data_IF_877916769569
#
_entry.id   IF_877916769569
#
_cell.length_a   1.000
_cell.length_b   1.000
_cell.length_c   1.000
_cell.angle_alpha   90.00
_cell.angle_beta   90.00
_cell.angle_gamma   90.00
#
_symmetry.space_group_name_H-M   'P 1'
#
loop_
_entity.id
_entity.type
_entity.pdbx_description
1 polymer ?
#
# COMPACT_ATOMS: atom_id res chain seq x y z
N UNK A 1 -5.37 23.05 9.77
CA UNK A 1 -4.37 21.47 8.88
C UNK A 1 -6.36 21.06 8.67
N UNK A 2 -6.77 20.58 7.06
CA UNK A 2 -7.85 19.66 6.69
C UNK A 2 -7.65 18.58 7.10
N UNK A 3 -9.37 18.52 8.20
CA UNK A 3 -9.50 17.29 9.16
C UNK A 3 -9.31 15.81 8.19
N UNK A 4 -9.69 15.88 7.14
CA UNK A 4 -8.82 14.93 5.86
C UNK A 4 -7.63 14.34 6.05
N UNK A 5 -6.37 15.05 5.80
CA UNK A 5 -5.19 14.84 5.42
C UNK A 5 -4.81 14.65 7.09
N UNK A 6 -5.01 15.22 8.61
CA UNK A 6 -4.72 14.83 9.55
C UNK A 6 -5.31 13.44 10.03
N UNK A 7 -6.48 12.92 9.37
CA UNK A 7 -7.01 11.31 9.52
C UNK A 7 -6.24 10.96 8.83
N UNK A 8 -5.43 11.30 7.45
CA UNK A 8 -5.16 10.36 6.81
C UNK A 8 -3.09 10.16 7.35
N UNK A 9 -3.10 11.18 7.78
CA UNK A 9 -1.51 11.10 8.85
C UNK A 9 -1.44 10.71 10.13
N UNK A 10 -2.61 10.78 10.21
CA UNK A 10 -2.69 9.48 11.30
C UNK A 10 -3.11 8.21 11.31
N UNK A 11 -3.49 7.77 10.21
CA UNK A 11 -3.86 6.46 10.09
C UNK A 11 -2.68 5.65 8.81
N UNK A 12 -1.89 6.59 8.74
CA UNK A 12 -0.43 6.13 8.06
C UNK A 12 0.39 6.05 9.27
N UNK A 13 0.45 7.00 10.19
CA UNK A 13 1.40 6.22 11.16
C UNK A 13 1.10 5.25 11.93
N UNK A 14 -0.06 5.01 11.60
CA UNK A 14 -0.37 3.64 12.43
C UNK A 14 -0.53 2.26 11.77
N UNK A 15 -0.49 2.85 11.03
CA UNK A 15 -0.14 1.74 9.18
C UNK A 15 1.35 1.30 9.52
N UNK A 16 2.18 2.64 9.26
CA UNK A 16 3.42 2.05 9.72
C UNK A 16 3.95 0.97 10.77
N UNK A 17 3.34 1.50 11.73
CA UNK A 17 3.79 0.69 13.44
C UNK A 17 3.48 -0.42 13.36
N UNK A 18 2.24 -0.67 12.16
CA UNK A 18 1.52 -2.60 12.79
C UNK A 18 2.37 -3.09 11.67
N UNK A 19 2.57 -2.39 9.98
CA UNK A 19 2.38 -2.96 8.65
C UNK A 19 3.47 -3.39 8.38
N UNK A 20 4.36 -2.27 8.84
CA UNK A 20 5.97 -2.12 8.25
C UNK A 20 6.84 -3.04 9.07
N UNK A 21 7.66 -3.46 8.29
CA UNK A 21 8.80 -3.52 9.46
C UNK A 21 9.76 -3.07 9.99
N UNK A 22 9.81 -1.64 8.94
CA UNK A 22 10.88 -0.80 8.94
C UNK A 22 10.15 0.10 9.66
N UNK A 23 8.93 0.74 10.42
CA UNK A 23 7.88 1.48 10.77
C UNK A 23 7.67 2.63 10.25
N UNK A 24 7.73 2.71 8.57
CA UNK A 24 7.87 3.69 7.63
C UNK A 24 6.43 3.60 6.50
N UNK A 25 6.12 4.49 6.53
CA UNK A 25 4.82 4.80 5.45
C UNK A 25 5.44 6.39 5.26
N UNK A 26 4.63 6.44 3.92
CA UNK A 26 4.61 7.54 3.12
C UNK A 26 3.06 8.45 2.68
N UNK A 27 3.00 9.05 2.70
CA UNK A 27 1.43 9.69 2.12
C UNK A 27 1.34 10.95 0.96
N UNK A 28 -0.08 11.40 0.66
CA UNK A 28 0.32 12.65 -0.13
C UNK A 28 -0.04 13.97 0.96
N UNK A 29 1.00 14.58 1.32
CA UNK A 29 0.39 15.63 2.19
C UNK A 29 -0.05 16.80 1.52
N UNK A 30 -0.43 16.99 0.61
CA UNK A 30 -0.90 18.10 -0.45
C UNK A 30 -2.20 17.69 -0.49
N UNK A 31 -2.49 16.48 -1.41
CA UNK A 31 -4.20 15.88 -1.44
C UNK A 31 -4.64 14.76 -1.23
N UNK A 32 -3.80 13.88 -0.41
CA UNK A 32 -3.66 12.76 0.40
C UNK A 32 -4.34 11.99 -0.57
N UNK A 33 -4.29 11.90 -1.86
CA UNK A 33 -4.85 11.12 -2.58
C UNK A 33 -4.00 9.33 -2.74
N UNK A 34 -2.96 9.06 -1.88
CA UNK A 34 -2.22 8.02 -1.74
C UNK A 34 -1.34 7.86 -0.59
N UNK A 35 -0.96 6.61 -0.05
CA UNK A 35 -0.48 5.75 1.17
C UNK A 35 0.37 5.25 0.32
N UNK A 36 1.53 5.20 0.66
CA UNK A 36 2.61 3.87 1.04
C UNK A 36 3.01 3.24 2.08
N UNK A 37 2.80 1.95 2.00
CA UNK A 37 3.18 1.56 3.34
C UNK A 37 4.46 0.47 2.79
N UNK A 38 5.99 1.42 3.30
CA UNK A 38 6.86 0.50 3.10
C UNK A 38 7.33 -0.49 3.92
N UNK A 39 8.41 -1.56 3.20
CA UNK A 39 8.82 -3.03 3.48
C UNK A 39 7.93 -3.82 4.59
N UNK A 40 6.67 -3.95 3.63
CA UNK A 40 5.51 -4.91 4.15
C UNK A 40 6.16 -6.32 3.85
N UNK A 41 6.27 -7.52 5.16
CA UNK A 41 6.61 -8.25 5.42
C UNK A 41 5.27 -9.35 4.44
N UNK A 42 5.86 -10.30 3.52
CA UNK A 42 5.16 -11.04 2.53
C UNK A 42 4.86 -12.37 3.62
N UNK A 43 3.92 -12.77 3.47
CA UNK A 43 4.25 -14.12 3.78
C UNK A 43 4.70 -15.39 2.64
N UNK A 44 5.14 -16.50 3.31
CA UNK A 44 6.24 -17.90 2.40
C UNK A 44 5.17 -17.83 1.41
N UNK A 45 6.42 -18.18 0.36
CA UNK A 45 5.49 -18.57 -1.14
C UNK A 45 5.94 -17.59 -1.86
N UNK A 46 6.52 -16.58 -2.04
CA UNK A 46 6.69 -15.32 -2.68
C UNK A 46 8.03 -15.48 -3.01
N UNK A 47 8.60 -14.96 -4.14
CA UNK A 47 10.16 -14.48 -4.55
C UNK A 47 11.11 -13.50 -3.84
N UNK A 48 10.19 -13.06 -3.15
CA UNK A 48 10.35 -11.46 -2.10
C UNK A 48 10.04 -11.83 -0.46
N UNK A 49 10.65 -11.32 0.31
CA UNK A 49 10.05 -11.71 2.28
C UNK A 49 9.14 -10.16 2.30
N UNK A 50 9.62 -9.16 1.46
CA UNK A 50 8.73 -8.07 2.12
C UNK A 50 8.58 -7.67 0.22
N UNK A 51 7.61 -6.21 0.46
CA UNK A 51 7.10 -5.38 -0.64
C UNK A 51 6.63 -3.94 -0.14
N UNK A 52 6.84 -3.01 -1.27
CA UNK A 52 6.00 -1.80 -0.45
C UNK A 52 4.52 -1.77 -1.20
N UNK A 53 3.40 -1.28 -0.38
CA UNK A 53 2.15 -1.25 -0.58
C UNK A 53 1.86 -0.23 -0.78
N UNK A 54 0.90 -0.09 -2.55
CA UNK A 54 0.71 1.78 -2.54
C UNK A 54 -0.79 0.76 -2.47
N UNK A 55 -1.24 2.32 -1.52
CA UNK A 55 -2.79 2.77 -1.81
C UNK A 55 -3.11 3.67 -2.12
N UNK A 56 -4.27 3.40 -3.52
CA UNK A 56 -4.92 4.65 -3.66
C UNK A 56 -6.52 5.08 -2.69
N UNK A 57 -6.04 6.49 -1.95
CA UNK A 57 -7.22 7.16 -1.42
C UNK A 57 -8.35 7.85 -2.19
N UNK A 58 -9.47 7.27 -2.47
CA UNK A 58 -10.60 8.03 -3.29
C UNK A 58 -10.80 9.50 -2.50
N UNK A 59 -11.29 10.23 -3.38
CA UNK A 59 -10.97 11.98 -3.22
C UNK A 59 -12.22 12.02 -1.55
N UNK A 60 -13.21 11.25 -1.39
CA UNK A 60 -14.47 11.33 -0.14
C UNK A 60 -14.32 10.65 0.67
N UNK A 61 -12.62 9.72 1.18
CA UNK A 61 -11.86 9.07 1.87
C UNK A 61 -11.99 10.01 3.10
N UNK A 62 -12.52 9.78 4.12
CA UNK A 62 -12.95 8.03 4.71
C UNK A 62 -14.35 7.35 4.46
N UNK A 63 -15.10 8.52 3.68
CA UNK A 63 -16.65 8.09 3.75
C UNK A 63 -16.71 6.76 2.54
N UNK A 64 -15.73 6.61 1.70
CA UNK A 64 -15.66 5.57 0.50
C UNK A 64 -14.34 4.41 0.68
N UNK A 65 -14.21 3.88 1.39
CA UNK A 65 -12.54 2.87 1.67
C UNK A 65 -12.51 2.77 0.78
N UNK A 66 -10.57 2.85 0.62
CA UNK A 66 -9.76 2.31 -0.34
C UNK A 66 -10.24 0.69 -1.17
N UNK A 67 -10.34 0.82 -2.51
CA UNK A 67 -11.04 -0.40 -2.96
C UNK A 67 -9.83 -1.64 -3.55
N UNK A 68 -8.20 -1.04 -3.84
CA UNK A 68 -7.23 -1.90 -4.32
C UNK A 68 -5.77 -1.29 -3.66
N UNK A 69 -5.33 -1.97 -3.59
CA UNK A 69 -3.59 -2.18 -3.92
C UNK A 69 -2.67 -2.30 -4.18
N UNK A 70 -1.42 -1.63 -4.79
CA UNK A 70 -0.57 -1.96 -5.80
C UNK A 70 0.84 -2.74 -5.22
N UNK A 71 1.57 -3.30 -5.40
CA UNK A 71 2.67 -4.04 -5.02
C UNK A 71 3.86 -3.99 -5.97
N UNK A 72 5.36 -4.18 -5.71
CA UNK A 72 6.14 -4.38 -6.64
C UNK A 72 6.08 -5.59 -7.95
N UNK A 73 6.11 -4.54 -9.60
CA UNK A 73 5.56 -5.72 -10.84
C UNK A 73 6.33 -6.52 -10.69
N UNK A 74 6.99 -7.28 -10.19
CA UNK A 74 8.29 -7.92 -10.15
C UNK A 74 8.10 -9.26 -9.39
N UNK A 75 6.63 -8.83 -8.27
CA UNK A 75 6.33 -9.65 -6.84
C UNK A 75 5.95 -11.00 -8.24
N UNK A 76 6.63 -12.20 -7.45
CA UNK A 76 6.13 -13.62 -8.33
C UNK A 76 6.10 -14.53 -6.98
N UNK A 77 5.13 -15.85 -7.09
CA UNK A 77 5.62 -16.62 -6.68
C UNK A 77 6.96 -17.15 -6.60
N UNK A 78 7.39 -18.21 -5.70
CA UNK A 78 8.61 -18.79 -5.61
C UNK A 78 9.09 -19.57 -6.29
N UNK A 79 7.81 -20.18 -7.02
CA UNK A 79 7.80 -21.36 -8.34
C UNK A 79 8.14 -20.05 -9.72
N UNK A 80 8.02 -19.06 -9.69
CA UNK A 80 7.98 -18.18 -10.63
C UNK A 80 6.90 -17.25 -11.35
N UNK A 81 5.42 -18.64 -10.63
CA UNK A 81 4.57 -17.97 -11.53
C UNK A 81 3.66 -16.68 -10.98
N UNK A 82 2.92 -16.07 -11.73
CA UNK A 82 1.70 -14.86 -11.33
C UNK A 82 1.33 -15.41 -10.07
N UNK A 83 0.58 -14.34 -8.68
CA UNK A 83 -0.41 -14.56 -7.73
C UNK A 83 -1.45 -14.46 -8.86
N UNK A 84 -2.68 -14.84 -8.22
CA UNK A 84 -4.20 -15.44 -8.94
C UNK A 84 -4.65 -13.85 -8.51
N UNK A 85 -4.06 -12.80 -7.73
CA UNK A 85 -4.81 -11.96 -7.47
C UNK A 85 -3.86 -10.68 -7.76
N UNK A 86 -2.64 -10.92 -8.06
CA UNK A 86 -1.82 -9.36 -8.70
C UNK A 86 -2.27 -9.47 -10.35
N UNK A 87 -2.73 -8.05 -10.32
CA UNK A 87 -2.90 -7.86 -11.94
C UNK A 87 -1.93 -6.57 -12.32
N UNK A 88 -0.81 -7.05 -12.87
CA UNK A 88 0.45 -6.69 -13.39
C UNK A 88 -0.18 -5.70 -15.13
N UNK A 89 -1.13 -5.54 -15.58
CA UNK A 89 -1.17 -5.60 -16.96
C UNK A 89 -2.26 -3.95 -17.27
N UNK A 90 -2.65 -3.40 -15.69
CA UNK A 90 -3.68 -2.48 -15.72
C UNK A 90 -3.28 -0.87 -16.26
N UNK A 91 -1.77 -0.78 -17.33
CA UNK A 91 -1.38 0.33 -17.70
C UNK A 91 -2.37 0.51 -18.92
N UNK A 92 -3.26 -0.15 -19.90
CA UNK A 92 -3.98 0.13 -21.46
C UNK A 92 -4.46 1.83 -20.82
#
# INVERSE_FOLDING_TARGET
>A
MNSRLQRIMTEVALAAVRYSATHSAHYDDEAGSWVIIKDFPLPAGYNYTHTDVLILLPRNYPQTPPDWFYVDAELLLENGDEPDHVFYDDLS
#
